data_IF_971148226813
#
_entry.id   IF_971148226813
#
_cell.length_a   1.000
_cell.length_b   1.000
_cell.length_c   1.000
_cell.angle_alpha   90.00
_cell.angle_beta   90.00
_cell.angle_gamma   90.00
#
_symmetry.space_group_name_H-M   'P 1'
#
loop_
_entity.id
_entity.type
_entity.pdbx_description
1 polymer ?
#
# COMPACT_ATOMS: atom_id res chain seq x y z
N UNK A 1 20.96 39.22 6.19
CA UNK A 1 19.84 38.08 5.36
C UNK A 1 20.27 37.29 6.10
N UNK A 2 19.28 36.82 6.70
CA UNK A 2 19.12 35.46 7.64
C UNK A 2 18.14 34.24 6.85
N UNK A 3 18.73 33.51 5.92
CA UNK A 3 18.78 32.57 5.60
C UNK A 3 18.48 30.98 6.64
N UNK A 4 17.88 31.43 7.41
CA UNK A 4 16.74 30.17 7.80
C UNK A 4 15.95 29.59 7.06
N UNK A 5 17.06 28.47 6.11
CA UNK A 5 16.14 27.71 5.42
C UNK A 5 15.43 26.52 6.41
N UNK A 6 14.33 26.71 6.04
CA UNK A 6 13.59 25.77 6.78
C UNK A 6 14.36 24.50 6.79
N UNK A 7 15.18 23.73 7.42
CA UNK A 7 15.54 22.28 7.15
C UNK A 7 14.03 21.73 7.64
N UNK A 8 13.24 21.40 6.54
CA UNK A 8 12.23 20.28 6.78
C UNK A 8 12.56 18.90 6.54
N UNK A 9 12.54 18.61 7.43
CA UNK A 9 13.20 17.18 7.80
C UNK A 9 12.65 16.12 6.49
N UNK A 10 13.52 15.38 5.75
CA UNK A 10 13.13 14.70 4.38
C UNK A 10 12.31 13.36 5.42
N UNK A 11 11.40 13.13 5.81
CA UNK A 11 10.72 12.00 6.07
C UNK A 11 11.05 10.67 5.71
N UNK A 12 12.45 10.06 5.73
CA UNK A 12 12.51 8.28 5.08
C UNK A 12 10.61 7.82 4.98
N UNK A 13 10.28 8.05 4.26
CA UNK A 13 9.03 7.07 4.11
C UNK A 13 9.26 5.14 3.64
N UNK A 14 9.56 4.85 5.26
CA UNK A 14 9.44 3.44 5.24
C UNK A 14 8.32 2.50 4.71
N UNK A 15 8.45 1.63 3.46
CA UNK A 15 7.38 0.87 3.44
C UNK A 15 6.70 0.40 4.46
N UNK A 16 5.59 0.52 4.97
CA UNK A 16 5.13 -0.17 6.00
C UNK A 16 4.06 -1.50 5.65
N UNK A 17 5.18 -2.71 6.04
CA UNK A 17 3.99 -4.30 5.92
C UNK A 17 2.92 -4.40 6.42
N UNK A 18 2.00 -4.50 5.93
CA UNK A 18 0.89 -5.51 6.56
C UNK A 18 1.27 -6.38 7.54
N UNK A 19 0.94 -6.26 9.24
CA UNK A 19 0.88 -7.07 9.62
C UNK A 19 -0.61 -8.93 9.27
N UNK A 20 -0.22 -9.77 9.53
CA UNK A 20 -1.40 -10.76 9.38
C UNK A 20 -1.97 -10.91 10.70
N UNK A 21 -1.03 -11.21 11.78
CA UNK A 21 -1.47 -11.66 13.00
C UNK A 21 -2.30 -10.26 13.98
N UNK A 22 -2.20 -8.99 13.29
CA UNK A 22 -3.22 -7.38 13.57
C UNK A 22 -4.61 -7.31 12.54
N UNK A 23 -4.09 -7.69 11.70
CA UNK A 23 -5.70 -7.87 10.58
C UNK A 23 -6.69 -8.69 11.21
N UNK A 24 -7.88 -7.80 11.41
CA UNK A 24 -8.79 -7.95 12.06
C UNK A 24 -9.68 -9.06 11.09
N UNK A 25 -10.83 -9.69 11.08
CA UNK A 25 -11.33 -10.57 10.05
C UNK A 25 -11.91 -9.70 8.77
N UNK A 26 -12.04 -8.62 9.25
CA UNK A 26 -12.91 -7.36 8.14
C UNK A 26 -11.68 -7.28 7.39
N UNK A 27 -10.85 -7.00 7.39
CA UNK A 27 -9.03 -6.56 6.89
C UNK A 27 -9.12 -8.00 5.59
N UNK A 28 -9.03 -8.95 6.09
CA UNK A 28 -8.49 -10.20 5.80
C UNK A 28 -9.83 -10.93 4.54
N UNK A 29 -11.11 -10.44 4.99
CA UNK A 29 -11.91 -10.66 3.95
C UNK A 29 -11.99 -9.30 2.64
N UNK A 30 -11.45 -8.28 3.36
CA UNK A 30 -11.23 -7.15 2.50
C UNK A 30 -9.63 -7.32 0.88
N UNK A 31 -9.03 -7.66 1.79
CA UNK A 31 -7.04 -8.08 0.89
C UNK A 31 -7.94 -8.96 0.34
N UNK A 32 -8.63 -10.10 0.28
CA UNK A 32 -8.83 -11.73 -0.31
C UNK A 32 -10.06 -11.08 -1.26
N UNK A 33 -11.04 -10.39 -1.37
CA UNK A 33 -11.82 -9.42 -2.18
C UNK A 33 -11.28 -9.18 -3.60
N UNK A 34 -10.10 -8.10 -3.02
CA UNK A 34 -9.00 -7.61 -4.01
C UNK A 34 -8.39 -7.94 -4.31
N UNK A 35 -7.60 -9.23 -3.88
CA UNK A 35 -6.65 -10.07 -4.50
C UNK A 35 -7.67 -11.11 -5.85
N UNK A 36 -8.98 -10.99 -5.28
CA UNK A 36 -9.47 -12.19 -6.70
C UNK A 36 -10.22 -10.67 -7.55
N UNK A 37 -9.89 -9.18 -7.26
CA UNK A 37 -10.43 -8.52 -8.60
C UNK A 37 -9.06 -8.15 -9.39
N UNK A 38 -7.97 -8.36 -8.49
CA UNK A 38 -7.05 -8.12 -9.67
C UNK A 38 -6.21 -9.41 -10.25
N UNK A 39 -6.63 -10.72 -9.93
CA UNK A 39 -6.35 -11.43 -10.58
C UNK A 39 -7.49 -11.63 -11.83
N UNK A 40 -8.63 -11.89 -11.74
CA UNK A 40 -9.67 -11.01 -13.01
C UNK A 40 -9.32 -10.08 -13.99
N UNK A 41 -8.41 -8.55 -13.66
CA UNK A 41 -8.39 -7.99 -14.28
C UNK A 41 -6.77 -8.62 -14.98
N UNK A 42 -5.67 -9.11 -14.17
CA UNK A 42 -4.48 -9.34 -14.73
C UNK A 42 -4.98 -10.57 -15.67
N UNK A 43 -5.72 -11.61 -15.41
CA UNK A 43 -6.19 -12.66 -16.42
C UNK A 43 -7.02 -12.09 -17.73
N UNK A 44 -7.38 -10.86 -17.45
CA UNK A 44 -8.25 -10.13 -18.81
C UNK A 44 -7.29 -9.11 -20.06
N UNK A 45 -5.65 -8.92 -19.39
CA UNK A 45 -4.86 -8.11 -19.55
C UNK A 45 -4.02 -8.71 -20.12
N UNK A 46 -3.58 -9.92 -19.58
CA UNK A 46 -2.31 -10.87 -20.30
C UNK A 46 -3.03 -11.93 -21.72
N UNK A 47 -4.63 -11.60 -21.98
CA UNK A 47 -4.58 -12.33 -23.56
C UNK A 47 -5.14 -11.74 -24.24
N UNK A 48 -4.35 -9.88 -24.74
CA UNK A 48 -4.01 -9.69 -25.94
C UNK A 48 -2.79 -9.55 -26.68
#
# INVERSE_FOLDING_TARGET
MNNDQNDISIAFGEDVEFSEELADQEDKEAQERAAAADQRINAADEGE
#
